data_IF_302091309673
#
_entry.id   IF_302091309673
#
_cell.length_a   1.000
_cell.length_b   1.000
_cell.length_c   1.000
_cell.angle_alpha   90.00
_cell.angle_beta   90.00
_cell.angle_gamma   90.00
#
_symmetry.space_group_name_H-M   'P 1'
#
loop_
_entity.id
_entity.type
_entity.pdbx_description
1 polymer ?
#
# COMPACT_ATOMS: atom_id res chain seq x y z
N UNK A 1 -37.23 -6.77 -8.18
CA UNK A 1 -35.92 -6.36 -8.30
C UNK A 1 -35.55 -4.93 -8.09
N UNK A 2 -34.35 -4.86 -7.24
CA UNK A 2 -34.02 -3.78 -6.42
C UNK A 2 -32.78 -3.66 -7.03
N UNK A 3 -32.10 -2.31 -7.20
CA UNK A 3 -30.81 -2.16 -7.00
C UNK A 3 -30.35 -1.57 -6.37
N UNK A 4 -29.49 -1.84 -5.69
CA UNK A 4 -28.09 -1.06 -4.38
C UNK A 4 -27.17 -0.67 -4.87
N UNK A 5 -26.98 0.63 -4.78
CA UNK A 5 -25.65 1.03 -5.25
C UNK A 5 -24.79 1.81 -3.64
N UNK A 6 -24.22 1.59 -3.71
CA UNK A 6 -22.90 2.29 -2.92
C UNK A 6 -21.93 3.42 -3.25
N UNK A 7 -21.73 4.15 -2.90
CA UNK A 7 -20.91 5.07 -2.95
C UNK A 7 -20.30 5.93 -1.86
N UNK A 8 -18.51 5.97 -2.34
CA UNK A 8 -17.69 6.53 -1.64
C UNK A 8 -17.43 7.99 -1.32
N UNK A 9 -17.99 9.32 -0.66
CA UNK A 9 -17.75 10.21 -1.10
C UNK A 9 -16.62 10.83 -1.40
N UNK A 10 -15.50 10.41 -0.57
CA UNK A 10 -13.62 10.60 -1.11
C UNK A 10 -13.06 9.36 -1.44
N UNK A 11 -13.91 9.27 -2.21
CA UNK A 11 -13.17 7.65 -3.02
C UNK A 11 -12.70 6.55 -2.06
N UNK A 12 -11.64 5.36 -2.74
CA UNK A 12 -12.12 3.99 -2.07
C UNK A 12 -10.11 3.98 -1.02
N UNK A 13 -9.62 5.33 -1.10
CA UNK A 13 -8.29 4.91 -0.04
C UNK A 13 -8.78 6.19 1.27
N UNK A 14 -8.51 5.64 2.29
CA UNK A 14 -8.49 5.93 3.78
C UNK A 14 -7.43 5.82 4.44
N UNK A 15 -7.02 6.60 5.73
CA UNK A 15 -5.77 6.62 6.42
C UNK A 15 -6.56 5.22 7.22
N UNK A 16 -5.50 4.32 8.61
CA UNK A 16 -6.39 3.94 9.76
C UNK A 16 -7.06 5.33 10.43
N UNK A 17 -7.99 4.83 11.25
CA UNK A 17 -8.53 6.42 12.25
C UNK A 17 -9.25 6.98 11.44
N UNK A 18 -9.26 7.40 10.48
CA UNK A 18 -10.32 8.66 9.61
C UNK A 18 -11.72 7.49 9.03
N UNK A 19 -12.63 8.90 9.57
CA UNK A 19 -13.64 8.02 8.96
C UNK A 19 -14.38 8.03 7.77
N UNK A 20 -14.45 6.90 7.09
CA UNK A 20 -15.45 6.36 5.86
C UNK A 20 -16.81 6.88 5.83
N UNK A 21 -17.52 7.44 4.94
CA UNK A 21 -18.51 7.93 4.70
C UNK A 21 -19.18 7.06 3.05
N UNK A 22 -20.23 6.87 3.09
CA UNK A 22 -20.68 6.29 2.28
C UNK A 22 -22.09 5.92 2.23
N UNK A 23 -22.30 6.57 0.92
CA UNK A 23 -24.64 6.53 0.53
C UNK A 23 -25.03 5.49 -0.27
N UNK A 24 -25.64 4.80 0.55
CA UNK A 24 -26.33 3.56 0.03
C UNK A 24 -27.59 3.87 -0.72
N UNK A 25 -28.27 4.18 -1.76
CA UNK A 25 -29.14 4.06 -2.70
C UNK A 25 -29.68 3.16 -2.91
N UNK A 26 -30.72 2.80 -2.70
CA UNK A 26 -31.57 1.76 -2.93
C UNK A 26 -32.74 1.72 -3.81
N UNK A 27 -33.12 1.41 -5.27
CA UNK A 27 -33.73 2.03 -6.36
C UNK A 27 -34.41 0.58 -6.89
N UNK A 28 -35.71 1.04 -7.32
CA UNK A 28 -36.89 0.60 -7.74
C UNK A 28 -36.70 0.52 -8.98
N UNK A 29 -35.70 -0.44 -9.80
CA UNK A 29 -35.26 0.01 -11.51
C UNK A 29 -36.90 0.04 -12.36
N UNK A 30 -37.77 -0.71 -12.01
CA UNK A 30 -39.26 -0.54 -12.62
C UNK A 30 -39.62 0.87 -13.17
N UNK A 31 -40.02 1.34 -14.48
CA UNK A 31 -40.57 2.80 -14.90
C UNK A 31 -41.87 3.31 -14.34
N UNK A 32 -41.79 4.89 -13.66
CA UNK A 32 -42.56 5.35 -13.02
C UNK A 32 -43.75 4.61 -13.67
N UNK A 33 -44.24 4.40 -14.70
CA UNK A 33 -45.46 4.09 -15.39
C UNK A 33 -45.96 2.81 -14.84
N UNK A 34 -45.10 1.92 -14.11
CA UNK A 34 -45.47 0.85 -13.83
C UNK A 34 -46.85 1.28 -12.67
N UNK A 35 -47.41 -0.38 -12.83
CA UNK A 35 -48.23 -0.67 -11.33
C UNK A 35 -47.84 -0.49 -10.48
N UNK A 36 -48.82 0.16 -9.26
CA UNK A 36 -48.09 -0.02 -7.76
C UNK A 36 -48.05 -1.45 -7.50
N UNK A 37 -48.64 -2.22 -7.97
CA UNK A 37 -48.65 -3.60 -7.89
C UNK A 37 -47.57 -4.80 -7.49
N UNK A 38 -46.63 -3.68 -8.52
CA UNK A 38 -45.11 -4.08 -8.26
C UNK A 38 -44.09 -3.41 -7.33
N UNK A 39 -44.37 -2.89 -6.52
CA UNK A 39 -43.96 -2.17 -5.54
C UNK A 39 -43.00 -3.48 -4.65
N UNK A 40 -41.79 -3.18 -4.74
CA UNK A 40 -40.82 -4.39 -4.01
C UNK A 40 -40.54 -3.55 -2.20
N UNK A 41 -40.53 -4.97 -2.03
CA UNK A 41 -40.22 -5.16 -0.10
C UNK A 41 -39.27 -5.42 0.25
N UNK A 42 -38.19 -4.74 0.75
CA UNK A 42 -37.15 -4.90 1.24
C UNK A 42 -37.23 -5.38 3.11
N UNK A 43 -36.87 -6.50 3.47
CA UNK A 43 -37.29 -6.75 4.94
C UNK A 43 -36.33 -6.01 5.79
N UNK A 44 -34.80 -6.01 5.60
CA UNK A 44 -33.81 -4.94 6.19
C UNK A 44 -32.36 -4.76 4.94
N UNK A 45 -31.23 -3.80 5.41
CA UNK A 45 -30.08 -3.72 5.11
C UNK A 45 -29.22 -3.23 6.12
N UNK A 46 -28.00 -3.91 6.21
CA UNK A 46 -27.15 -3.37 6.88
C UNK A 46 -25.52 -3.44 6.50
N UNK A 47 -24.58 -2.39 7.21
CA UNK A 47 -23.49 -2.28 6.46
C UNK A 47 -22.41 -2.36 7.37
N UNK A 48 -21.49 -2.88 7.38
CA UNK A 48 -19.89 -3.24 7.90
C UNK A 48 -19.01 -3.24 7.75
N UNK A 49 -17.80 -2.72 7.85
CA UNK A 49 -16.34 -2.90 7.64
C UNK A 49 -16.11 -4.07 8.01
N UNK A 50 -15.11 -4.79 6.99
CA UNK A 50 -14.08 -5.70 7.39
C UNK A 50 -12.52 -6.22 7.13
N UNK A 51 -11.81 -6.31 7.68
CA UNK A 51 -10.21 -7.19 6.87
C UNK A 51 -10.21 -8.66 6.70
N UNK A 52 -9.95 -8.94 6.03
CA UNK A 52 -9.70 -10.25 5.75
C UNK A 52 -7.91 -10.49 5.24
N UNK A 53 -7.57 -11.42 5.75
CA UNK A 53 -6.28 -12.20 5.97
C UNK A 53 -6.47 -13.34 5.17
N UNK A 54 -5.64 -13.85 3.84
CA UNK A 54 -5.06 -14.83 3.39
C UNK A 54 -3.63 -14.93 3.49
N UNK A 55 -3.21 -16.27 3.86
CA UNK A 55 -2.06 -16.36 4.09
C UNK A 55 -1.75 -17.22 2.81
N UNK A 56 -0.56 -17.35 1.92
CA UNK A 56 0.05 -18.67 1.30
C UNK A 56 0.16 -19.95 2.04
N UNK A 57 -0.40 -21.24 1.87
CA UNK A 57 -0.56 -21.87 2.25
C UNK A 57 1.10 -23.08 2.17
N UNK A 58 2.00 -22.26 0.82
CA UNK A 58 3.13 -22.96 0.33
C UNK A 58 4.30 -21.87 1.18
N UNK A 59 4.44 -21.02 1.95
CA UNK A 59 5.15 -19.91 2.43
C UNK A 59 4.97 -20.13 3.42
N UNK A 60 3.49 -20.24 4.50
CA UNK A 60 3.24 -19.49 5.98
C UNK A 60 2.38 -20.77 6.45
N UNK A 61 2.88 -21.30 7.37
CA UNK A 61 2.26 -22.00 8.58
C UNK A 61 1.75 -21.54 9.53
N UNK A 62 0.60 -21.23 9.28
CA UNK A 62 -0.31 -21.03 10.58
C UNK A 62 -0.49 -21.80 11.60
N UNK A 63 -0.78 -21.65 12.94
CA UNK A 63 -1.45 -22.40 13.88
C UNK A 63 -2.98 -22.56 13.23
N UNK A 64 -3.51 -24.31 13.82
CA UNK A 64 -4.39 -24.85 13.13
C UNK A 64 -5.94 -23.90 14.19
N UNK A 65 -6.80 -23.20 13.85
CA UNK A 65 -8.12 -22.22 13.92
C UNK A 65 -8.52 -22.93 15.14
N UNK A 66 -8.40 -21.96 16.64
CA UNK A 66 -8.78 -22.76 17.56
C UNK A 66 -10.17 -23.51 17.40
N UNK A 67 -10.11 -24.83 17.74
CA UNK A 67 -11.53 -25.02 17.54
C UNK A 67 -12.71 -24.82 18.38
N UNK A 68 -12.66 -23.76 19.14
CA UNK A 68 -13.82 -22.88 20.26
C UNK A 68 -14.23 -21.97 19.22
N UNK A 69 -13.85 -21.61 18.16
CA UNK A 69 -14.70 -20.73 17.19
C UNK A 69 -14.77 -21.65 15.85
N UNK A 70 -15.66 -22.47 16.50
CA UNK A 70 -16.19 -23.18 15.20
C UNK A 70 -16.70 -22.15 14.04
N UNK A 71 -16.40 -22.37 12.63
CA UNK A 71 -16.49 -21.65 11.49
C UNK A 71 -18.23 -22.00 11.05
N UNK A 72 -19.12 -22.12 12.24
CA UNK A 72 -20.49 -22.73 11.93
C UNK A 72 -20.63 -21.07 11.61
N UNK A 73 -20.77 -20.94 9.98
CA UNK A 73 -21.14 -20.05 9.08
C UNK A 73 -22.69 -20.28 9.68
N UNK A 74 -23.83 -19.79 10.12
CA UNK A 74 -25.24 -20.29 10.12
C UNK A 74 -25.76 -20.49 8.73
N UNK A 75 -26.19 -21.83 8.71
CA UNK A 75 -26.75 -21.77 7.79
C UNK A 75 -27.46 -21.68 7.43
N UNK A 76 -28.21 -20.44 7.91
CA UNK A 76 -28.98 -19.47 7.34
C UNK A 76 -28.64 -18.57 6.77
N UNK A 77 -29.64 -18.84 5.43
CA UNK A 77 -29.20 -17.84 4.32
C UNK A 77 -29.72 -16.75 4.34
N UNK A 78 -30.27 -16.02 5.67
CA UNK A 78 -30.89 -14.99 5.74
C UNK A 78 -29.97 -14.07 6.97
N UNK A 79 -28.90 -14.63 7.63
CA UNK A 79 -28.27 -14.08 8.49
C UNK A 79 -26.96 -13.35 7.30
N UNK A 80 -26.90 -11.79 8.28
CA UNK A 80 -25.89 -11.01 7.85
C UNK A 80 -23.88 -11.39 8.35
N UNK A 81 -23.75 -12.57 7.08
CA UNK A 81 -22.31 -12.55 7.36
C UNK A 81 -21.40 -11.93 6.39
N UNK A 82 -20.88 -10.71 6.89
CA UNK A 82 -20.00 -9.52 5.44
C UNK A 82 -18.77 -10.59 4.72
N UNK A 83 -18.38 -11.53 5.37
CA UNK A 83 -17.21 -12.78 4.57
C UNK A 83 -18.00 -14.15 4.04
N UNK A 84 -19.34 -13.91 4.12
CA UNK A 84 -19.91 -14.91 3.30
C UNK A 84 -19.43 -15.81 2.42
N UNK A 85 -18.90 -16.70 1.94
CA UNK A 85 -18.23 -16.91 0.47
C UNK A 85 -16.71 -16.47 0.25
N UNK A 86 -16.30 -15.66 0.90
CA UNK A 86 -15.03 -15.38 0.83
C UNK A 86 -13.86 -16.21 1.30
N UNK A 87 -12.68 -16.31 0.88
CA UNK A 87 -11.49 -17.24 1.28
C UNK A 87 -10.69 -16.45 2.47
N UNK A 88 -9.92 -17.04 3.14
CA UNK A 88 -9.00 -16.70 4.79
C UNK A 88 -9.83 -15.82 5.71
N UNK A 89 -9.41 -15.76 7.18
CA UNK A 89 -10.11 -15.40 8.19
C UNK A 89 -10.46 -13.97 8.23
N UNK A 90 -11.26 -13.53 8.50
CA UNK A 90 -11.43 -12.30 8.94
C UNK A 90 -11.26 -11.76 10.57
N UNK A 91 -10.12 -10.91 10.21
CA UNK A 91 -8.97 -10.10 11.38
C UNK A 91 -9.61 -9.47 12.40
N UNK A 92 -10.45 -8.61 11.72
CA UNK A 92 -10.89 -7.17 12.04
C UNK A 92 -12.06 -7.10 11.50
N UNK A 93 -12.91 -6.15 12.04
CA UNK A 93 -14.59 -5.87 11.88
C UNK A 93 -15.32 -4.91 12.48
N UNK A 94 -16.01 -4.06 11.95
CA UNK A 94 -16.65 -3.15 12.70
C UNK A 94 -17.89 -3.79 13.39
N UNK A 95 -18.63 -2.76 14.12
CA UNK A 95 -19.79 -3.68 14.29
C UNK A 95 -21.05 -3.57 13.11
N UNK A 96 -21.97 -4.18 13.19
CA UNK A 96 -22.08 -3.74 12.23
C UNK A 96 -23.75 -2.71 12.30
N UNK A 97 -23.99 -1.70 11.16
CA UNK A 97 -24.81 -0.50 11.41
C UNK A 97 -26.07 -0.98 10.25
N UNK A 98 -27.20 -0.78 11.10
CA UNK A 98 -28.73 -1.20 10.45
C UNK A 98 -28.84 0.12 9.63
N UNK A 99 -29.23 0.06 8.09
CA UNK A 99 -29.37 1.19 7.72
C UNK A 99 -30.98 1.38 7.34
N UNK A 100 -31.75 0.63 7.09
CA UNK A 100 -33.42 0.47 7.24
C UNK A 100 -33.84 -0.93 7.78
N UNK A 101 -35.28 -0.89 8.18
CA UNK A 101 -35.92 -1.93 8.59
C UNK A 101 -37.29 -1.74 7.55
N UNK A 102 -37.59 -2.50 6.78
CA UNK A 102 -38.94 -2.93 5.82
C UNK A 102 -39.33 -2.48 5.14
N UNK A 103 -38.58 -1.70 4.13
CA UNK A 103 -38.35 -0.72 3.12
C UNK A 103 -39.52 -1.43 1.91
N UNK A 104 -40.11 -0.71 1.75
CA UNK A 104 -41.24 -0.60 0.40
C UNK A 104 -40.70 0.45 -0.78
N UNK A 105 -40.40 0.29 -2.04
CA UNK A 105 -40.43 1.44 -3.07
C UNK A 105 -41.66 0.97 -3.77
N UNK A 106 -41.74 1.83 -4.49
CA UNK A 106 -42.99 1.69 -5.64
C UNK A 106 -41.78 1.82 -6.90
N UNK A 107 -42.55 1.66 -8.04
CA UNK A 107 -41.97 1.76 -9.54
C UNK A 107 -41.48 2.79 -9.32
N UNK A 108 -39.49 3.49 -9.97
CA UNK A 108 -38.94 4.51 -9.89
C UNK A 108 -38.63 5.38 -9.06
N UNK A 109 -39.37 4.45 -7.49
CA UNK A 109 -38.78 5.44 -6.41
C UNK A 109 -37.30 4.55 -5.79
N UNK A 110 -36.65 5.37 -5.54
CA UNK A 110 -35.31 5.66 -4.61
C UNK A 110 -35.14 6.10 -3.37
N UNK A 111 -34.43 5.25 -2.20
CA UNK A 111 -34.04 5.91 -1.13
C UNK A 111 -32.58 5.57 -0.92
N UNK A 112 -32.40 7.04 -0.45
CA UNK A 112 -30.67 6.87 -0.10
C UNK A 112 -29.95 7.04 1.69
N UNK A 113 -29.09 6.70 1.99
CA UNK A 113 -28.94 6.61 3.53
C UNK A 113 -27.47 6.60 3.38
N UNK A 114 -27.44 7.54 4.81
CA UNK A 114 -25.67 7.75 4.64
C UNK A 114 -25.20 6.78 5.49
N UNK A 115 -24.02 6.02 5.52
CA UNK A 115 -23.32 5.32 6.46
C UNK A 115 -21.75 5.77 6.43
N UNK A 116 -21.67 6.31 7.87
CA UNK A 116 -20.81 6.70 8.69
C UNK A 116 -20.20 5.90 9.82
N UNK A 117 -18.86 5.39 9.12
CA UNK A 117 -18.23 4.52 10.18
C UNK A 117 -16.36 4.77 10.28
N UNK A 118 -15.64 4.60 11.47
CA UNK A 118 -14.29 5.28 11.51
C UNK A 118 -13.50 3.80 11.22
N UNK A 119 -12.42 4.05 10.87
CA UNK A 119 -11.62 2.78 10.41
C UNK A 119 -11.41 2.57 11.58
N UNK A 120 -10.91 1.17 11.92
CA UNK A 120 -10.02 0.50 13.19
C UNK A 120 -8.23 1.38 12.69
N UNK A 121 -7.72 1.52 14.04
CA UNK A 121 -6.86 2.03 13.70
C UNK A 121 -5.64 1.05 14.09
N UNK A 122 -5.95 -0.52 14.60
CA UNK A 122 -5.11 -1.58 14.95
C UNK A 122 -5.16 -2.15 13.81
N UNK A 123 -5.59 -1.98 13.13
CA UNK A 123 -5.48 -3.16 12.02
C UNK A 123 -3.99 -2.90 10.88
N UNK A 124 -3.84 -4.19 10.03
CA UNK A 124 -2.36 -3.96 9.10
C UNK A 124 -3.01 -2.88 7.91
N UNK A 125 -2.15 -2.26 6.98
CA UNK A 125 -2.38 -1.99 5.81
C UNK A 125 -2.90 -3.01 4.32
N UNK A 126 -3.79 -2.21 3.71
CA UNK A 126 -4.21 -3.16 2.77
C UNK A 126 -2.77 -3.39 2.07
N UNK A 127 -2.64 -4.55 2.00
CA UNK A 127 -1.36 -5.34 1.49
C UNK A 127 -1.71 -6.25 0.07
N UNK A 128 -0.99 -6.62 -0.92
CA UNK A 128 -1.13 -7.76 -1.58
C UNK A 128 0.38 -8.26 -1.83
N UNK A 129 1.04 -9.43 -0.85
CA UNK A 129 2.20 -9.79 -1.43
C UNK A 129 1.99 -11.31 -2.10
N UNK A 130 3.61 -11.89 -1.59
CA UNK A 130 3.42 -13.38 -2.49
C UNK A 130 2.85 -14.65 -0.60
N UNK A 131 3.53 -13.84 0.38
CA UNK A 131 3.25 -14.87 1.49
C UNK A 131 1.27 -14.58 1.80
N UNK A 132 1.33 -13.02 2.01
CA UNK A 132 0.07 -12.91 2.62
C UNK A 132 -0.90 -11.66 1.59
N UNK A 133 -2.06 -11.30 2.08
CA UNK A 133 -2.56 -10.79 1.19
C UNK A 133 -3.80 -9.84 2.71
N UNK A 134 -3.59 -8.43 2.89
CA UNK A 134 -4.72 -8.11 3.72
C UNK A 134 -5.82 -7.20 2.79
N UNK A 135 -7.15 -7.54 2.57
CA UNK A 135 -8.38 -6.64 2.40
C UNK A 135 -9.09 -6.47 2.63
N UNK A 136 -9.42 -5.01 2.87
CA UNK A 136 -10.39 -4.48 3.68
C UNK A 136 -11.35 -3.95 2.16
N UNK A 137 -13.02 -4.49 2.82
CA UNK A 137 -14.21 -3.65 2.38
C UNK A 137 -15.32 -3.60 3.25
N UNK A 138 -16.02 -2.51 2.42
CA UNK A 138 -17.31 -2.37 3.48
C UNK A 138 -18.18 -3.20 2.58
N UNK A 139 -19.19 -3.71 3.19
CA UNK A 139 -19.85 -4.75 3.08
C UNK A 139 -21.53 -4.37 3.19
N UNK A 140 -22.26 -4.30 2.32
CA UNK A 140 -24.09 -4.18 2.41
C UNK A 140 -24.44 -5.49 2.76
N UNK A 141 -25.24 -5.78 3.16
CA UNK A 141 -25.98 -6.77 3.56
C UNK A 141 -27.65 -6.15 3.09
N UNK A 142 -27.93 -7.14 2.29
CA UNK A 142 -29.54 -7.02 1.79
C UNK A 142 -30.65 -7.91 1.54
N UNK A 143 -31.39 -8.16 2.52
CA UNK A 143 -32.18 -8.86 2.08
C UNK A 143 -34.01 -8.62 1.92
N UNK A 144 -34.21 -8.77 -0.18
CA UNK A 144 -35.87 -9.31 0.15
C UNK A 144 -36.69 -10.13 0.76
N UNK A 145 -38.04 -9.56 1.14
CA UNK A 145 -38.77 -10.80 1.94
C UNK A 145 -38.78 -11.95 1.48
N UNK A 146 -38.90 -12.66 1.98
CA UNK A 146 -39.00 -14.53 1.81
C UNK A 146 -37.41 -14.70 1.00
N UNK A 147 -36.16 -13.90 0.89
CA UNK A 147 -35.13 -14.20 -0.09
C UNK A 147 -33.66 -14.45 0.71
N UNK A 148 -33.51 -14.93 0.27
CA UNK A 148 -31.96 -15.18 0.68
C UNK A 148 -30.81 -13.49 0.42
N UNK A 149 -30.08 -13.57 1.74
CA UNK A 149 -29.63 -12.17 1.59
C UNK A 149 -28.29 -12.12 0.70
N UNK A 150 -28.60 -11.01 0.01
CA UNK A 150 -27.34 -10.80 -0.98
C UNK A 150 -26.25 -9.53 -0.76
N UNK A 151 -24.83 -9.59 -0.75
CA UNK A 151 -24.01 -9.20 -0.42
C UNK A 151 -23.42 -7.81 -1.40
N UNK A 152 -23.17 -6.68 -1.38
CA UNK A 152 -22.60 -5.78 -2.10
C UNK A 152 -21.31 -5.70 -1.36
N UNK A 153 -19.88 -5.39 -2.28
CA UNK A 153 -19.18 -5.19 -1.36
C UNK A 153 -18.38 -4.35 -2.07
N UNK A 154 -17.85 -3.17 -1.72
CA UNK A 154 -17.26 -2.12 -2.20
C UNK A 154 -15.74 -2.12 -1.38
N UNK A 155 -14.81 -2.82 -2.18
CA UNK A 155 -13.17 -2.43 -1.61
C UNK A 155 -12.88 -1.55 -1.49
N UNK A 156 -11.64 -1.39 -0.47
CA UNK A 156 -11.04 -0.25 0.34
C UNK A 156 -9.47 -0.33 0.76
N UNK A 157 -8.44 0.53 0.67
CA UNK A 157 -7.50 1.03 0.13
C UNK A 157 -7.34 1.42 1.55
N UNK A 158 -6.48 0.84 2.57
CA UNK A 158 -6.21 1.41 3.93
C UNK A 158 -4.49 1.49 4.02
N UNK A 159 -4.51 2.49 4.05
CA UNK A 159 -2.92 3.45 4.70
C UNK A 159 -2.90 3.07 5.73
N UNK A 160 -1.74 3.20 6.77
CA UNK A 160 -1.20 3.07 7.93
C UNK A 160 -0.33 3.86 8.58
N UNK A 161 -0.16 4.64 9.36
CA UNK A 161 0.86 5.22 9.60
C UNK A 161 1.07 5.38 10.90
N UNK A 162 2.16 4.57 11.04
CA UNK A 162 2.82 4.17 12.63
C UNK A 162 2.61 5.34 13.49
N UNK A 163 2.60 5.17 14.70
CA UNK A 163 2.92 6.66 16.37
C UNK A 163 1.99 7.34 16.06
N UNK A 164 0.91 7.57 14.74
CA UNK A 164 -0.36 8.51 15.43
C UNK A 164 -1.31 8.16 16.48
N UNK A 165 -1.35 6.58 16.67
CA UNK A 165 -2.06 6.58 18.63
C UNK A 165 -1.52 6.98 18.89
N UNK A 166 -0.41 7.32 19.49
CA UNK A 166 0.25 8.04 20.30
C UNK A 166 -0.40 9.39 20.98
N UNK A 167 -1.15 10.02 19.59
CA UNK A 167 -1.31 11.86 20.26
C UNK A 167 -2.74 11.33 20.56
N UNK A 168 -2.47 10.99 22.07
CA UNK A 168 -3.54 11.64 22.70
C UNK A 168 -4.31 12.75 22.51
N UNK A 169 -5.43 13.39 22.34
CA UNK A 169 -6.27 14.39 22.73
C UNK A 169 -5.57 15.92 23.11
N UNK A 170 -5.00 16.78 23.02
CA UNK A 170 -4.90 17.81 24.27
C UNK A 170 -6.18 18.12 24.89
N UNK A 171 -6.27 16.97 25.95
CA UNK A 171 -7.58 16.95 26.86
C UNK A 171 -7.79 17.99 27.41
N UNK A 172 -7.50 19.62 27.24
CA UNK A 172 -6.83 21.11 28.59
C UNK A 172 -5.37 21.02 28.01
N UNK A 173 -5.33 21.57 27.13
CA UNK A 173 -4.08 22.41 27.44
C UNK A 173 -3.95 23.83 26.22
N UNK A 174 -3.82 25.01 26.78
CA UNK A 174 -4.15 26.46 26.38
C UNK A 174 -4.43 26.52 25.11
N UNK A 175 -5.86 27.16 25.62
CA UNK A 175 -5.96 28.90 24.92
C UNK A 175 -5.30 29.36 23.70
N UNK A 176 -5.17 28.47 22.39
CA UNK A 176 -4.59 29.07 20.88
C UNK A 176 -5.94 30.15 20.65
N UNK A 177 -5.54 31.01 20.06
CA UNK A 177 -6.44 31.67 19.88
C UNK A 177 -6.64 31.36 18.58
N UNK A 178 -8.38 30.74 19.06
CA UNK A 178 -9.03 30.15 17.53
C UNK A 178 -9.03 31.75 16.59
N UNK A 179 -8.46 31.48 15.43
CA UNK A 179 -8.09 32.36 13.98
C UNK A 179 -9.64 32.68 14.14
N UNK A 180 -10.11 34.38 14.23
CA UNK A 180 -11.31 34.69 13.59
C UNK A 180 -11.77 34.67 12.97
N UNK A 181 -11.31 33.84 11.89
CA UNK A 181 -11.90 34.11 10.14
C UNK A 181 -11.96 32.19 10.36
N UNK A 182 -11.82 31.71 11.07
CA UNK A 182 -12.22 30.34 10.71
C UNK A 182 -13.50 29.87 11.49
N UNK A 183 -14.62 29.70 10.61
CA UNK A 183 -16.12 29.21 11.68
C UNK A 183 -15.76 28.14 12.61
N UNK A 184 -16.00 27.77 13.53
CA UNK A 184 -16.05 26.06 14.29
C UNK A 184 -17.21 25.60 13.78
N UNK A 185 -16.68 24.87 12.39
CA UNK A 185 -17.94 23.44 12.26
C UNK A 185 -17.35 22.58 13.25
N UNK A 186 -18.23 22.08 14.75
CA UNK A 186 -17.67 21.29 15.52
C UNK A 186 -18.18 19.82 14.79
N UNK A 187 -18.57 18.94 14.21
CA UNK A 187 -19.18 17.86 12.98
C UNK A 187 -18.00 17.39 12.86
N UNK A 188 -17.01 18.16 11.85
CA UNK A 188 -16.22 17.66 10.72
C UNK A 188 -14.80 17.73 11.25
N UNK A 189 -14.86 18.32 12.59
CA UNK A 189 -12.92 19.03 12.70
C UNK A 189 -12.62 17.48 13.36
N UNK A 190 -12.99 16.64 13.78
CA UNK A 190 -11.72 15.75 13.71
C UNK A 190 -11.47 14.43 13.05
N UNK A 191 -12.49 14.62 11.69
CA UNK A 191 -11.53 13.40 10.57
C UNK A 191 -10.97 14.67 10.08
N UNK A 192 -10.94 16.05 9.73
CA UNK A 192 -10.22 16.70 9.20
C UNK A 192 -8.64 16.86 9.94
N UNK A 193 -8.86 16.52 11.09
CA UNK A 193 -7.85 16.99 12.14
C UNK A 193 -7.03 15.87 11.64
N UNK A 194 -7.41 14.58 11.73
CA UNK A 194 -6.35 13.53 11.98
C UNK A 194 -5.44 13.03 10.36
N UNK A 195 -6.32 14.04 9.51
CA UNK A 195 -5.78 14.28 7.92
C UNK A 195 -4.46 15.16 7.95
N UNK A 196 -4.75 16.33 9.09
CA UNK A 196 -4.11 17.44 9.02
C UNK A 196 -2.43 17.14 9.87
N UNK A 197 -2.61 16.23 11.12
CA UNK A 197 -1.92 15.98 11.80
C UNK A 197 -1.27 14.76 10.95
N UNK A 198 -1.44 13.96 10.18
CA UNK A 198 -0.64 12.98 9.38
C UNK A 198 0.20 13.65 8.08
N UNK A 199 -0.66 14.98 7.45
CA UNK A 199 0.25 15.56 6.95
C UNK A 199 1.38 16.40 7.42
N UNK A 200 0.99 16.54 8.21
CA UNK A 200 1.98 17.49 9.20
C UNK A 200 3.32 16.56 9.66
N UNK A 201 3.19 15.29 10.39
CA UNK A 201 4.16 14.25 10.48
C UNK A 201 4.78 14.08 9.17
N UNK A 202 4.00 13.66 8.71
CA UNK A 202 4.49 13.16 6.93
C UNK A 202 5.33 14.40 6.67
N UNK A 203 5.40 15.52 6.89
CA UNK A 203 6.05 16.90 5.96
C UNK A 203 7.28 16.85 6.99
N UNK A 204 7.29 17.13 8.26
CA UNK A 204 8.37 17.20 9.30
C UNK A 204 9.43 15.62 8.74
N UNK A 205 8.37 14.18 9.16
CA UNK A 205 9.57 13.49 8.60
C UNK A 205 10.22 12.82 6.83
N UNK A 206 9.93 13.37 6.05
CA UNK A 206 10.16 13.72 5.16
C UNK A 206 11.07 15.16 4.39
N UNK A 207 10.85 15.95 5.33
CA UNK A 207 11.10 17.09 4.65
C UNK A 207 12.80 17.25 4.94
N UNK A 208 13.56 16.78 6.31
CA UNK A 208 15.07 16.93 6.49
C UNK A 208 15.52 16.15 5.34
N UNK A 209 16.67 16.58 5.10
CA UNK A 209 17.42 16.67 3.86
C UNK A 209 19.20 16.35 4.72
N UNK A 210 19.56 15.11 4.93
CA UNK A 210 21.51 15.43 4.92
C UNK A 210 21.83 14.02 3.93
N UNK A 211 22.88 14.70 3.40
CA UNK A 211 24.07 14.27 2.92
C UNK A 211 24.42 12.82 3.40
N UNK A 212 24.18 11.80 3.40
CA UNK A 212 24.81 10.70 3.71
C UNK A 212 25.70 10.20 2.52
N UNK A 213 26.93 9.82 2.30
CA UNK A 213 27.75 9.29 1.94
C UNK A 213 28.38 7.93 2.33
N UNK A 214 28.63 7.32 1.11
CA UNK A 214 28.72 5.85 1.30
C UNK A 214 30.16 5.18 0.71
N UNK A 215 31.33 5.11 1.37
CA UNK A 215 31.90 4.14 0.38
C UNK A 215 31.89 2.58 -0.58
N UNK A 216 31.65 2.84 -1.54
CA UNK A 216 32.12 1.67 -2.45
C UNK A 216 33.17 0.97 -2.52
N UNK A 217 33.65 0.01 -2.16
CA UNK A 217 34.65 -0.83 -2.26
C UNK A 217 34.57 -2.40 -2.30
N UNK A 218 35.49 -3.09 -3.55
CA UNK A 218 35.43 -4.49 -3.46
C UNK A 218 36.33 -4.92 -2.88
N UNK A 219 36.70 -6.32 -3.30
CA UNK A 219 38.00 -6.82 -2.13
C UNK A 219 39.51 -6.12 -2.41
N UNK A 220 39.44 -5.36 -3.90
CA UNK A 220 41.16 -5.01 -4.24
C UNK A 220 40.59 -3.50 -4.30
N UNK A 221 39.75 -3.03 -3.95
CA UNK A 221 39.97 -1.19 -3.77
C UNK A 221 38.62 -0.13 -3.48
N UNK A 222 39.12 1.15 -3.81
CA UNK A 222 37.48 1.42 -3.71
C UNK A 222 37.02 1.66 -5.27
N UNK A 223 35.74 1.64 -5.53
CA UNK A 223 35.19 1.64 -6.87
C UNK A 223 34.66 3.40 -6.89
N UNK A 224 34.28 3.79 -5.38
CA UNK A 224 33.62 5.40 -5.76
C UNK A 224 32.88 5.31 -4.27
N UNK A 225 31.98 6.55 -4.31
CA UNK A 225 30.94 6.57 -3.16
C UNK A 225 29.54 6.92 -3.72
N UNK A 226 29.12 6.60 -2.86
CA UNK A 226 27.44 6.78 -3.24
C UNK A 226 27.03 8.01 -2.16
N UNK A 227 26.14 8.65 -3.04
CA UNK A 227 25.31 9.77 -2.17
C UNK A 227 23.80 9.57 -2.14
N UNK A 228 23.40 9.83 -0.98
CA UNK A 228 21.63 10.15 -0.87
C UNK A 228 21.20 11.31 0.03
N UNK A 229 20.23 12.08 -0.24
CA UNK A 229 20.38 12.83 0.88
C UNK A 229 19.23 12.72 1.79
N UNK A 230 18.23 11.65 1.78
CA UNK A 230 17.59 10.99 3.13
C UNK A 230 17.37 9.80 3.12
N UNK A 231 16.65 8.82 3.85
CA UNK A 231 16.56 7.71 4.29
C UNK A 231 15.18 7.31 3.89
N UNK A 232 14.36 8.56 4.84
CA UNK A 232 12.98 8.74 4.61
C UNK A 232 12.55 9.48 3.69
N UNK A 233 11.28 8.54 3.35
CA UNK A 233 10.57 9.17 1.88
C UNK A 233 9.11 9.08 2.31
N UNK A 234 7.91 9.25 1.43
CA UNK A 234 6.98 8.65 1.40
C UNK A 234 6.32 8.31 0.26
N UNK A 235 5.24 7.75 -0.05
CA UNK A 235 4.73 6.95 -1.53
C UNK A 235 4.52 8.26 -2.66
N UNK A 236 5.06 8.17 -3.62
CA UNK A 236 4.85 9.34 -4.64
C UNK A 236 6.01 10.05 -5.00
N UNK A 237 7.16 10.01 -3.73
CA UNK A 237 8.73 10.41 -4.33
C UNK A 237 9.72 9.94 -4.65
N UNK A 238 10.84 10.80 -5.14
CA UNK A 238 11.67 9.57 -6.30
C UNK A 238 12.88 10.11 -5.35
N UNK A 239 13.41 8.92 -4.98
CA UNK A 239 14.84 8.33 -4.45
C UNK A 239 15.80 8.89 -5.85
N UNK A 240 16.42 10.04 -5.20
CA UNK A 240 17.50 10.79 -5.94
C UNK A 240 18.51 10.31 -5.37
N UNK A 241 20.14 9.66 -6.13
CA UNK A 241 21.25 9.31 -5.70
C UNK A 241 22.32 9.75 -6.75
N UNK A 242 23.78 9.54 -6.30
CA UNK A 242 24.61 10.14 -6.80
C UNK A 242 25.67 9.42 -6.74
N UNK A 243 26.56 9.14 -8.00
CA UNK A 243 27.83 7.99 -7.68
C UNK A 243 29.29 8.82 -8.22
N UNK A 244 29.41 9.25 -7.44
CA UNK A 244 31.57 9.47 -7.54
C UNK A 244 32.34 8.33 -7.84
N UNK A 245 32.52 7.82 -8.92
CA UNK A 245 33.33 7.01 -9.45
C UNK A 245 35.17 7.41 -9.43
N UNK A 246 34.93 8.70 -10.06
CA UNK A 246 36.44 9.24 -10.39
C UNK A 246 37.68 9.22 -9.05
N UNK A 247 37.42 8.69 -7.59
CA UNK A 247 38.02 8.23 -6.72
C UNK A 247 38.75 7.20 -6.74
N UNK A 248 37.52 6.42 -7.62
CA UNK A 248 37.63 4.57 -7.25
C UNK A 248 39.42 4.28 -8.10
N UNK A 249 39.95 3.07 -7.07
CA UNK A 249 41.31 2.78 -7.46
C UNK A 249 40.93 1.27 -8.55
N UNK A 250 39.36 1.31 -8.82
CA UNK A 250 38.54 0.22 -9.45
C UNK A 250 37.86 0.40 -10.39
N UNK A 251 38.09 0.11 -11.70
CA UNK A 251 37.22 0.71 -12.37
C UNK A 251 35.67 0.32 -12.57
N UNK A 252 35.16 0.77 -12.75
CA UNK A 252 33.73 0.23 -12.22
C UNK A 252 32.93 0.55 -14.06
N UNK A 253 32.46 -0.96 -14.74
CA UNK A 253 32.37 -0.64 -16.16
C UNK A 253 30.79 -0.57 -16.06
N UNK A 254 29.64 -1.05 -15.07
CA UNK A 254 28.09 -0.90 -14.85
C UNK A 254 27.83 -0.69 -13.43
N UNK A 255 26.72 0.21 -13.32
CA UNK A 255 25.95 -0.25 -12.22
C UNK A 255 24.25 -0.53 -12.28
N UNK A 256 23.56 -1.26 -11.56
CA UNK A 256 22.29 -1.13 -11.48
C UNK A 256 21.86 -0.38 -10.16
N UNK A 257 20.80 -0.08 -9.97
CA UNK A 257 20.33 0.35 -8.67
C UNK A 257 19.05 -0.43 -8.88
N UNK A 258 18.03 -0.66 -8.08
CA UNK A 258 16.87 -0.98 -8.06
C UNK A 258 15.88 -0.50 -6.82
N UNK A 259 14.89 -0.10 -6.93
CA UNK A 259 13.74 0.16 -5.27
C UNK A 259 13.12 -1.37 -5.63
N UNK A 260 13.24 -1.48 -4.24
CA UNK A 260 12.26 -3.01 -3.77
C UNK A 260 12.05 -3.09 -2.55
N UNK A 261 10.65 -3.65 -2.79
CA UNK A 261 10.40 -4.21 -1.42
C UNK A 261 10.38 -5.93 -0.81
N UNK A 262 11.02 -5.75 0.01
CA UNK A 262 11.08 -7.62 0.54
C UNK A 262 10.23 -7.69 1.77
N UNK A 263 9.43 -8.61 1.32
CA UNK A 263 8.72 -8.89 2.24
C UNK A 263 8.95 -10.55 3.09
N UNK A 264 8.91 -10.22 4.51
CA UNK A 264 9.62 -11.62 4.84
C UNK A 264 8.83 -11.94 6.10
N UNK A 265 8.26 -13.26 5.93
CA UNK A 265 7.54 -14.20 6.32
C UNK A 265 8.38 -14.13 8.04
N UNK A 266 7.67 -13.90 9.20
CA UNK A 266 8.50 -14.09 10.20
C UNK A 266 8.51 -15.51 10.82
N UNK A 267 9.24 -15.82 11.42
CA UNK A 267 10.71 -17.21 11.61
C UNK A 267 9.06 -18.31 12.71
N UNK A 268 8.52 -17.81 13.13
CA UNK A 268 7.23 -18.10 13.84
C UNK A 268 6.16 -18.84 12.85
N UNK A 269 6.23 -18.53 12.26
CA UNK A 269 5.27 -18.62 11.53
C UNK A 269 6.13 -19.41 9.72
N UNK A 270 6.81 -19.40 9.42
CA UNK A 270 7.58 -19.89 8.14
C UNK A 270 7.55 -21.11 8.07
N UNK A 271 7.10 -21.94 6.82
CA UNK A 271 6.50 -23.08 6.96
C UNK A 271 8.24 -23.56 6.36
N UNK A 272 9.13 -24.63 7.67
CA UNK A 272 9.79 -25.32 7.33
C UNK A 272 10.08 -26.40 5.96
N UNK A 273 10.56 -25.90 5.10
CA UNK A 273 10.46 -26.99 4.24
C UNK A 273 12.25 -27.29 4.59
N UNK A 274 12.55 -28.74 5.02
CA UNK A 274 13.66 -29.25 5.00
C UNK A 274 14.60 -28.29 6.14
N UNK A 275 15.88 -29.64 6.59
CA UNK A 275 16.61 -28.63 7.28
C UNK A 275 17.45 -27.47 6.39
N UNK A 276 17.88 -26.67 6.84
CA UNK A 276 18.92 -25.94 6.61
C UNK A 276 18.28 -24.57 5.38
N UNK A 277 16.82 -24.62 5.04
CA UNK A 277 16.44 -23.60 4.00
C UNK A 277 16.31 -21.98 4.50
N UNK A 278 17.03 -20.82 3.60
CA UNK A 278 17.12 -19.48 4.15
C UNK A 278 15.69 -19.01 4.37
N UNK A 279 15.42 -17.93 5.25
CA UNK A 279 14.38 -17.41 5.39
C UNK A 279 13.43 -17.16 3.99
N UNK A 280 12.11 -16.97 3.81
CA UNK A 280 11.57 -16.89 3.32
C UNK A 280 11.31 -15.56 3.32
N UNK A 281 12.01 -14.91 2.10
CA UNK A 281 11.73 -13.83 1.84
C UNK A 281 11.89 -13.82 0.31
N UNK A 282 10.87 -12.84 0.22
CA UNK A 282 10.07 -12.26 -1.43
C UNK A 282 10.72 -11.05 -1.39
N UNK A 283 11.67 -10.65 -3.15
CA UNK A 283 11.61 -9.34 -3.57
C UNK A 283 10.26 -8.89 -4.74
N UNK A 284 10.23 -7.68 -4.91
CA UNK A 284 9.70 -7.13 -5.85
C UNK A 284 9.72 -5.97 -5.78
N UNK A 285 10.59 -5.69 -7.54
CA UNK A 285 11.17 -4.72 -8.13
C UNK A 285 10.13 -3.81 -8.14
N UNK A 286 9.87 -2.44 -7.81
CA UNK A 286 9.16 -1.51 -8.52
C UNK A 286 9.87 -0.23 -9.73
N UNK A 287 10.61 -0.32 -9.28
CA UNK A 287 11.87 0.75 -10.18
C UNK A 287 13.31 0.37 -10.54
N UNK A 288 13.87 0.26 -11.83
CA UNK A 288 15.44 0.29 -11.73
C UNK A 288 15.75 1.21 -12.96
N UNK A 289 17.46 1.55 -12.53
CA UNK A 289 18.17 2.37 -13.35
C UNK A 289 19.51 1.70 -13.60
N UNK A 290 20.01 1.76 -14.96
CA UNK A 290 21.12 0.83 -15.32
C UNK A 290 21.52 1.92 -16.00
N UNK A 291 23.34 1.73 -15.92
CA UNK A 291 23.65 2.48 -16.91
C UNK A 291 25.51 2.27 -16.82
N UNK A 292 26.15 1.80 -18.47
CA UNK A 292 27.33 1.84 -18.18
C UNK A 292 28.16 2.80 -17.64
N UNK A 293 29.18 2.65 -17.29
CA UNK A 293 29.98 4.05 -16.41
C UNK A 293 31.46 4.18 -16.38
N UNK A 294 31.97 3.11 -17.52
CA UNK A 294 33.02 3.18 -17.91
C UNK A 294 33.91 4.59 -18.07
N UNK A 295 35.06 5.30 -17.06
CA UNK A 295 35.45 6.46 -17.55
C UNK A 295 34.63 7.54 -16.84
N UNK A 296 33.28 7.22 -16.55
CA UNK A 296 32.31 8.07 -15.99
C UNK A 296 32.69 8.42 -14.37
N UNK A 297 33.00 9.79 -14.70
CA UNK A 297 33.63 10.68 -12.95
C UNK A 297 32.16 10.40 -11.80
N UNK A 298 31.39 10.84 -12.42
CA UNK A 298 30.13 11.25 -11.29
C UNK A 298 28.60 11.23 -12.36
N UNK A 299 27.79 10.32 -11.49
CA UNK A 299 26.47 10.13 -12.15
C UNK A 299 25.51 10.24 -11.30
N UNK A 300 24.32 10.20 -11.79
CA UNK A 300 23.16 10.42 -10.57
C UNK A 300 21.79 9.25 -11.33
N UNK A 301 20.93 9.09 -10.19
CA UNK A 301 19.62 8.21 -10.58
C UNK A 301 18.92 8.89 -9.89
N UNK A 302 17.38 8.63 -10.81
CA UNK A 302 15.97 9.02 -10.22
C UNK A 302 15.51 7.68 -9.97
N UNK A 303 14.67 7.23 -8.68
CA UNK A 303 13.86 5.95 -8.93
C UNK A 303 12.58 6.35 -8.13
N UNK A 304 11.55 6.29 -8.86
CA UNK A 304 10.71 7.03 -8.74
C UNK A 304 9.38 5.98 -7.51
N UNK A 305 9.39 6.28 -6.17
CA UNK A 305 8.53 5.06 -5.26
C UNK A 305 6.80 5.47 -5.93
N UNK A 306 6.10 4.81 -6.13
CA UNK A 306 4.70 4.25 -6.81
C UNK A 306 3.49 4.80 -5.51
N UNK A 307 2.92 5.67 -6.31
CA UNK A 307 2.38 5.92 -5.66
C UNK A 307 1.03 4.51 -5.15
N UNK A 308 0.94 3.53 -5.20
CA UNK A 308 -0.37 2.75 -5.35
C UNK A 308 0.59 1.92 -4.50
N UNK A 309 1.37 1.57 -4.22
CA UNK A 309 1.99 0.95 -3.19
C UNK A 309 2.28 0.53 -2.01
N UNK A 310 2.50 -0.29 -1.45
CA UNK A 310 2.18 -0.04 0.23
C UNK A 310 3.63 0.26 0.98
N UNK A 311 3.06 1.23 1.83
CA UNK A 311 4.37 1.61 2.66
C UNK A 311 4.69 0.37 3.56
N UNK A 312 5.90 0.51 4.48
CA UNK A 312 6.65 -0.08 4.80
C UNK A 312 5.94 -0.87 5.99
N UNK A 313 5.50 -2.15 6.46
CA UNK A 313 5.34 -1.87 7.62
C UNK A 313 5.34 -3.32 8.47
N UNK A 314 4.99 -3.88 9.36
CA UNK A 314 5.50 -5.11 10.56
C UNK A 314 4.14 -5.56 11.12
N UNK A 315 4.01 -6.74 10.90
CA UNK A 315 2.73 -7.58 11.90
C UNK A 315 3.37 -8.83 12.49
N UNK A 316 2.83 -9.94 13.30
CA UNK A 316 2.95 -10.52 13.59
C UNK A 316 3.28 -11.62 12.77
N UNK A 317 2.78 -11.40 11.51
CA UNK A 317 3.06 -12.73 10.69
C UNK A 317 4.10 -12.66 9.66
N UNK A 318 4.17 -11.37 9.04
CA UNK A 318 4.86 -11.00 8.00
C UNK A 318 5.48 -9.16 7.71
N UNK A 319 6.73 -9.19 7.20
CA UNK A 319 6.84 -7.57 7.42
C UNK A 319 7.54 -7.09 5.49
N UNK A 320 6.72 -6.17 5.79
CA UNK A 320 7.50 -5.12 4.48
C UNK A 320 8.18 -4.14 4.45
N UNK A 321 9.61 -4.49 4.17
CA UNK A 321 10.72 -3.60 4.24
C UNK A 321 10.87 -2.84 2.96
N UNK A 322 11.32 -1.62 2.60
CA UNK A 322 12.03 -1.01 1.24
C UNK A 322 13.50 -1.14 1.14
N UNK A 323 14.18 -1.15 0.21
CA UNK A 323 15.31 -1.25 -0.32
C UNK A 323 15.82 -0.31 -1.07
N UNK A 324 16.79 0.17 -1.85
CA UNK A 324 17.55 0.08 -2.62
C UNK A 324 19.05 -1.31 -2.72
N UNK A 325 18.85 -1.67 -3.86
CA UNK A 325 19.57 -3.15 -4.10
C UNK A 325 20.53 -2.50 -5.66
N UNK A 326 21.81 -2.57 -5.09
CA UNK A 326 23.03 -1.87 -5.96
C UNK A 326 23.50 -3.30 -6.76
N UNK A 327 23.68 -3.60 -7.44
CA UNK A 327 24.99 -3.99 -8.21
C UNK A 327 25.62 -3.35 -9.27
N UNK A 328 26.64 -3.85 -8.97
CA UNK A 328 28.07 -3.04 -9.92
C UNK A 328 28.69 -4.33 -10.40
N UNK A 329 29.55 -4.08 -11.95
CA UNK A 329 30.44 -5.11 -12.41
C UNK A 329 31.28 -3.74 -12.73
N UNK A 330 32.21 -4.84 -12.38
CA UNK A 330 33.68 -3.75 -12.01
C UNK A 330 34.80 -4.95 -12.90
N UNK A 331 36.01 -4.18 -13.47
CA UNK A 331 36.41 -4.13 -13.83
C UNK A 331 37.80 -5.33 -13.23
N UNK A 332 38.67 -6.65 -13.58
CA UNK A 332 39.27 -7.12 -12.99
C UNK A 332 41.05 -6.76 -13.33
N UNK A 333 41.13 -6.28 -14.64
CA UNK A 333 42.40 -5.53 -14.98
C UNK A 333 42.78 -4.38 -14.08
N UNK A 334 44.06 -3.88 -13.30
CA UNK A 334 44.21 -2.86 -12.76
C UNK A 334 44.73 -1.64 -13.99
N UNK A 335 44.00 -0.92 -14.13
CA UNK A 335 44.29 0.45 -15.21
C UNK A 335 43.70 0.18 -16.77
N UNK A 336 42.37 -0.21 -16.91
CA UNK A 336 42.16 0.11 -18.24
C UNK A 336 41.92 1.20 -18.37
N UNK A 337 43.11 2.02 -18.63
CA UNK A 337 43.45 3.42 -19.33
C UNK A 337 42.95 3.44 -21.25
N UNK A 338 41.79 2.97 -21.27
CA UNK A 338 41.35 2.78 -23.15
C UNK A 338 41.23 4.16 -23.19
N UNK A 339 42.51 4.95 -22.95
CA UNK A 339 42.79 6.32 -24.03
C UNK A 339 43.09 5.53 -25.15
N UNK A 340 43.00 6.00 -26.86
CA UNK A 340 43.73 5.73 -27.58
C UNK A 340 45.18 5.93 -27.54
N UNK A 341 45.70 5.22 -27.83
CA UNK A 341 47.42 5.44 -28.14
C UNK A 341 47.76 6.76 -28.92
N UNK A 342 47.96 7.40 -27.93
CA UNK A 342 48.56 9.31 -28.43
C UNK A 342 49.15 9.22 -29.87
N UNK A 343 49.69 8.37 -30.78
CA UNK A 343 50.06 7.80 -31.92
C UNK A 343 49.22 7.02 -32.51
N UNK A 344 48.39 7.39 -33.08
CA UNK A 344 48.12 6.35 -34.59
C UNK A 344 48.05 7.17 -36.19
N UNK A 345 49.05 6.37 -36.64
CA UNK A 345 49.47 7.15 -37.89
C UNK A 345 47.83 7.27 -39.09
N UNK A 346 46.99 6.44 -38.85
CA UNK A 346 45.93 6.15 -39.43
C UNK A 346 44.37 6.69 -38.58
N UNK A 347 43.65 7.38 -38.86
CA UNK A 347 42.37 7.57 -38.77
C UNK A 347 41.91 6.08 -38.33
N UNK A 348 42.04 5.43 -37.35
CA UNK A 348 41.71 4.23 -36.85
C UNK A 348 40.11 4.61 -36.06
N UNK A 349 38.98 3.65 -36.77
CA UNK A 349 38.16 3.64 -35.67
C UNK A 349 38.22 2.55 -34.40
N UNK A 350 38.14 4.12 -33.45
CA UNK A 350 38.32 2.98 -31.87
C UNK A 350 37.11 2.16 -31.42
N UNK A 351 37.54 1.19 -31.22
CA UNK A 351 36.79 0.16 -30.41
C UNK A 351 36.91 -0.20 -29.17
N UNK A 352 35.99 -0.40 -28.35
CA UNK A 352 36.00 -0.94 -27.27
C UNK A 352 36.38 -1.93 -27.08
N UNK A 353 37.01 -2.67 -25.77
CA UNK A 353 37.34 -4.34 -26.01
C UNK A 353 36.32 -5.45 -25.90
N UNK A 354 36.62 -6.24 -26.55
CA UNK A 354 35.48 -7.21 -27.26
C UNK A 354 35.46 -8.09 -25.93
N UNK A 355 36.43 -8.00 -24.93
CA UNK A 355 36.13 -8.69 -23.73
C UNK A 355 36.96 -8.08 -22.76
N UNK A 356 36.36 -8.47 -21.39
CA UNK A 356 36.39 -7.60 -20.46
C UNK A 356 36.29 -8.43 -19.28
N UNK A 357 37.69 -8.98 -18.31
CA UNK A 357 37.33 -9.95 -17.15
C UNK A 357 36.78 -9.09 -16.22
N UNK A 358 35.40 -9.35 -15.19
CA UNK A 358 34.70 -8.42 -14.62
C UNK A 358 34.54 -9.73 -12.82
N UNK A 359 34.29 -9.08 -12.25
CA UNK A 359 33.56 -9.44 -11.29
C UNK A 359 32.19 -8.38 -10.75
N UNK A 360 31.50 -8.75 -10.20
CA UNK A 360 30.06 -8.66 -9.42
C UNK A 360 29.82 -8.16 -8.39
N UNK A 361 29.35 -7.79 -7.40
CA UNK A 361 29.49 -7.45 -6.47
C UNK A 361 27.48 -6.86 -6.25
N UNK A 362 26.97 -6.71 -5.01
CA UNK A 362 25.56 -6.28 -4.85
C UNK A 362 26.25 -5.99 -3.41
N UNK A 363 25.09 -4.56 -3.01
CA UNK A 363 24.68 -3.83 -2.08
C UNK A 363 23.17 -3.44 -1.64
N UNK A 364 22.94 -3.65 -0.41
CA UNK A 364 21.59 -2.97 -0.25
C UNK A 364 21.51 -1.99 1.16
N UNK A 365 21.03 -1.18 0.42
CA UNK A 365 20.48 -0.20 1.15
C UNK A 365 19.47 -0.20 2.04
N UNK A 366 18.77 -0.42 3.13
CA UNK A 366 17.38 0.02 3.47
C UNK A 366 16.87 1.44 3.71
N UNK A 367 15.70 2.10 3.23
CA UNK A 367 15.32 3.13 3.47
C UNK A 367 13.75 2.75 4.27
N UNK A 368 13.51 4.13 4.29
CA UNK A 368 11.72 4.03 5.49
C UNK A 368 11.20 4.21 4.06
N UNK A 369 10.02 4.12 3.86
CA UNK A 369 9.04 4.66 2.86
C UNK A 369 7.23 4.63 3.84
N UNK A 370 6.91 6.16 4.15
CA UNK A 370 5.87 6.17 4.67
C UNK A 370 4.26 6.06 3.71
N UNK A 371 3.58 6.43 4.19
CA UNK A 371 1.98 6.54 3.43
C UNK A 371 2.43 8.17 3.28
N UNK A 372 1.56 8.43 2.18
CA UNK A 372 1.17 9.97 1.64
C UNK A 372 -0.42 9.85 2.08
N UNK A 373 -1.05 11.48 1.54
CA UNK A 373 -2.26 11.38 1.62
C UNK A 373 -3.32 10.72 0.88
N UNK A 374 -4.47 9.97 1.68
CA UNK A 374 -5.18 9.22 0.87
C UNK A 374 -5.97 9.88 -0.31
N UNK A 375 -6.33 11.57 -0.31
CA UNK A 375 -6.51 11.99 -1.25
C UNK A 375 -6.17 11.96 -2.68
N UNK A 376 -4.20 11.56 -2.62
CA UNK A 376 -4.19 11.83 -3.83
C UNK A 376 -3.07 10.30 -3.82
N UNK A 377 -3.78 9.28 -3.69
CA UNK A 377 -3.52 8.21 -4.30
C UNK A 377 -4.74 7.71 -4.98
N UNK A 378 -5.82 8.08 -4.07
CA UNK A 378 -7.48 8.00 -4.82
C UNK A 378 -7.68 8.49 -6.02
N UNK A 379 -7.06 10.14 -6.93
CA UNK A 379 -6.68 10.62 -7.59
C UNK A 379 -5.42 9.27 -8.42
N UNK A 380 -4.87 8.98 -8.02
CA UNK A 380 -3.38 8.28 -8.60
C UNK A 380 -4.33 7.11 -9.44
N UNK A 381 -5.00 6.40 -8.52
CA UNK A 381 -5.33 4.80 -8.98
C UNK A 381 -6.88 5.09 -8.45
N UNK A 382 -7.43 5.52 -9.10
CA UNK A 382 -8.98 5.35 -9.26
C UNK A 382 -9.62 3.85 -8.92
N UNK A 383 -9.53 3.49 -7.97
CA UNK A 383 -10.75 2.28 -7.53
C UNK A 383 -12.32 2.86 -8.04
N UNK A 384 -12.93 1.42 -7.69
CA UNK A 384 -14.55 1.85 -7.70
C UNK A 384 -15.31 2.66 -6.54
N UNK A 385 -15.11 3.49 -6.57
CA UNK A 385 -16.16 4.47 -5.63
C UNK A 385 -17.09 4.37 -5.18
N UNK A 386 -17.86 3.83 -6.82
CA UNK A 386 -18.89 3.30 -6.77
C UNK A 386 -18.85 2.23 -7.21
N UNK A 387 -20.11 1.40 -6.42
CA UNK A 387 -20.51 -0.33 -6.20
C UNK A 387 -21.52 -0.46 -6.36
N UNK A 388 -22.14 -1.23 -7.89
CA UNK A 388 -24.00 -1.55 -7.26
C UNK A 388 -23.99 -3.19 -7.44
N UNK A 389 -25.22 -3.35 -6.97
CA UNK A 389 -25.89 -5.09 -7.00
C UNK A 389 -27.50 -4.63 -7.48
N UNK A 390 -27.92 -6.08 -8.41
CA UNK A 390 -29.24 -6.18 -8.44
C UNK A 390 -29.77 -7.14 -7.62
N UNK A 391 -30.78 -7.08 -6.71
CA UNK A 391 -31.18 -7.97 -5.77
C UNK A 391 -32.62 -8.94 -6.41
#
# INVERSE_FOLDING_TARGET
>A
MIEVVAELSRGPVFLAGEALECVVTVTNPLPPTATSASSEALAWASAQIHCQFHASESRVALPPPDSSQPDVQPDSQTVFLPHRGERGQCILSTPPKILFCDLRLDPGESKSYSYSEVLPTEGPPSFRGQSVKYVYKLTIGCQRVNSPITLLRVPLRVLVLTGLQDVHFPQDEAVAPSSPFLEEDDSGKKDSWLAELAGERLMAATSCRSLHLYNISDGRGKVGTFGIFKSVYRLGEDVVGTLNLGEGTVACLQFSVSLQTEERVQPEYQRRRGTGVAPSVSHVTHARHQESCLHTTRTSFSLPIPLCSTPGFCTAIVSLKWRLHFEFVTSREPGLVLLPPLEQPEPATWTGPEQVPVDTFSWDLPIKVLPTSPTLVSYAAPGPSTSSITI
#
